data_IF_373118141300
#
_entry.id   IF_373118141300
#
_cell.length_a   1.000
_cell.length_b   1.000
_cell.length_c   1.000
_cell.angle_alpha   90.00
_cell.angle_beta   90.00
_cell.angle_gamma   90.00
#
_symmetry.space_group_name_H-M   'P 1'
#
loop_
_entity.id
_entity.type
_entity.pdbx_description
1 polymer ?
#
# COMPACT_ATOMS: atom_id res chain seq x y z
N UNK A 1 3.17 8.06 -34.00
CA UNK A 1 3.06 9.33 -34.88
C UNK A 1 2.24 9.05 -36.42
N UNK A 2 1.47 9.09 -36.79
CA UNK A 2 0.79 8.70 -37.99
C UNK A 2 1.40 10.63 -38.93
N UNK A 3 2.11 10.19 -39.90
CA UNK A 3 2.63 11.48 -40.28
C UNK A 3 1.08 11.89 -41.50
N UNK A 4 0.59 12.71 -40.65
CA UNK A 4 -0.62 13.91 -41.45
C UNK A 4 0.36 15.30 -41.90
N UNK A 5 0.30 15.66 -42.98
CA UNK A 5 0.48 16.74 -43.78
C UNK A 5 0.26 17.73 -42.90
N UNK A 6 0.71 18.58 -41.79
CA UNK A 6 0.60 19.62 -41.31
C UNK A 6 0.82 19.44 -39.65
N UNK A 7 0.82 18.64 -39.29
CA UNK A 7 1.62 18.93 -37.76
C UNK A 7 3.12 18.11 -37.37
N UNK A 8 3.66 19.51 -36.99
CA UNK A 8 4.94 18.42 -36.16
C UNK A 8 4.71 17.41 -35.23
N UNK A 9 4.91 16.62 -35.89
CA UNK A 9 5.19 15.57 -34.73
C UNK A 9 6.24 15.65 -33.73
N UNK A 10 5.88 16.02 -32.46
CA UNK A 10 6.76 16.38 -31.60
C UNK A 10 8.40 14.91 -31.85
N UNK A 11 9.39 15.43 -31.23
CA UNK A 11 10.54 14.29 -31.77
C UNK A 11 10.19 13.30 -30.44
N UNK A 12 10.56 12.22 -30.75
CA UNK A 12 10.58 11.09 -30.45
C UNK A 12 11.24 11.06 -28.85
N UNK A 13 12.46 11.22 -28.74
CA UNK A 13 13.45 11.15 -27.90
C UNK A 13 12.84 12.19 -26.98
N UNK A 14 11.93 13.38 -27.18
CA UNK A 14 11.01 14.42 -26.12
C UNK A 14 9.93 13.61 -25.35
N UNK A 15 9.24 12.77 -26.09
CA UNK A 15 7.84 11.76 -25.65
C UNK A 15 8.51 11.01 -24.76
N UNK A 16 9.82 10.41 -25.56
CA UNK A 16 10.53 9.32 -24.27
C UNK A 16 10.87 10.06 -22.96
N UNK A 17 11.66 10.75 -23.22
CA UNK A 17 12.11 11.62 -21.93
C UNK A 17 10.49 11.81 -20.70
N UNK A 18 9.95 12.57 -21.55
CA UNK A 18 8.79 12.96 -20.64
C UNK A 18 7.88 11.61 -20.14
N UNK A 19 7.65 10.57 -21.21
CA UNK A 19 7.23 9.26 -20.44
C UNK A 19 8.32 8.94 -19.43
N UNK A 20 9.39 8.93 -19.32
CA UNK A 20 10.05 8.55 -18.61
C UNK A 20 10.12 9.32 -16.67
N UNK A 21 9.75 10.76 -17.32
CA UNK A 21 9.67 11.44 -16.33
C UNK A 21 8.02 11.54 -15.54
N UNK A 22 7.43 10.98 -16.25
CA UNK A 22 5.66 9.94 -16.07
C UNK A 22 6.17 9.25 -14.83
N UNK A 23 6.79 8.08 -15.37
CA UNK A 23 7.00 6.77 -14.37
C UNK A 23 7.81 7.16 -13.20
N UNK A 24 8.53 8.23 -13.34
CA UNK A 24 9.14 8.12 -12.04
C UNK A 24 8.18 9.00 -10.89
N UNK A 25 7.79 10.33 -11.65
CA UNK A 25 6.22 10.52 -10.53
C UNK A 25 5.51 9.82 -10.35
N UNK A 26 4.94 8.59 -10.73
CA UNK A 26 4.13 7.57 -10.63
C UNK A 26 4.55 6.67 -9.68
N UNK A 27 5.85 5.97 -9.88
CA UNK A 27 6.66 5.22 -8.79
C UNK A 27 6.72 6.17 -7.54
N UNK A 28 7.20 7.42 -7.72
CA UNK A 28 7.30 8.14 -6.14
C UNK A 28 6.00 8.61 -5.38
N UNK A 29 4.74 8.71 -5.69
CA UNK A 29 3.66 8.74 -5.76
C UNK A 29 3.27 7.24 -5.25
N UNK A 30 3.67 6.20 -5.92
CA UNK A 30 3.38 4.95 -5.13
C UNK A 30 3.95 5.04 -3.88
N UNK A 31 5.26 4.96 -3.80
CA UNK A 31 6.14 4.54 -1.96
C UNK A 31 5.16 5.78 -1.78
N UNK A 32 5.03 7.20 -1.71
CA UNK A 32 4.52 7.91 -0.64
C UNK A 32 3.32 7.57 -0.11
N UNK A 33 2.57 7.11 -0.84
CA UNK A 33 0.97 6.52 -0.95
C UNK A 33 0.97 5.05 0.33
N UNK A 34 2.32 4.51 -0.71
CA UNK A 34 2.40 3.42 0.87
C UNK A 34 3.01 3.51 1.57
N UNK A 35 3.84 4.51 2.12
CA UNK A 35 4.32 4.97 3.22
C UNK A 35 3.43 5.81 4.15
N UNK A 36 2.63 6.59 3.77
CA UNK A 36 1.52 7.25 4.59
C UNK A 36 0.31 6.24 4.90
N UNK A 37 -0.17 4.95 4.42
CA UNK A 37 -1.11 4.96 4.19
C UNK A 37 -0.55 3.21 5.56
N UNK A 38 0.96 3.04 5.30
CA UNK A 38 1.26 1.91 6.46
C UNK A 38 1.40 2.66 7.26
N UNK A 39 1.59 4.18 7.91
CA UNK A 39 1.55 5.08 9.01
C UNK A 39 -0.26 4.86 9.21
N UNK A 40 -1.06 5.53 9.44
CA UNK A 40 -2.02 5.23 9.56
C UNK A 40 -2.68 3.82 9.66
N UNK A 41 -2.46 2.71 8.81
CA UNK A 41 -2.86 1.32 9.30
C UNK A 41 -2.17 0.70 10.85
N UNK A 42 -0.83 1.20 10.61
CA UNK A 42 0.04 0.85 12.09
C UNK A 42 -0.64 1.82 13.47
N UNK A 43 -1.06 2.87 12.74
CA UNK A 43 -1.26 3.57 14.46
C UNK A 43 -3.16 3.24 14.47
N UNK A 44 -3.77 2.62 13.78
CA UNK A 44 -5.24 2.46 13.77
C UNK A 44 -5.57 1.12 14.26
N UNK A 45 -4.56 0.10 13.98
CA UNK A 45 -4.23 -1.10 14.64
C UNK A 45 -3.90 -0.93 16.09
N UNK A 46 -3.26 -0.21 16.59
CA UNK A 46 -3.16 -0.17 18.27
C UNK A 46 -4.35 0.65 19.08
N UNK A 47 -4.92 1.66 18.36
CA UNK A 47 -6.37 2.20 18.75
C UNK A 47 -7.62 1.63 18.47
N UNK A 48 -8.02 0.09 17.26
CA UNK A 48 -8.74 -0.32 17.24
C UNK A 48 -8.38 -1.95 18.71
N UNK A 49 -7.38 -1.96 18.90
CA UNK A 49 -6.78 -3.02 19.85
C UNK A 49 -7.68 -2.18 21.34
N UNK A 50 -7.36 -1.33 21.43
CA UNK A 50 -7.58 -0.61 23.00
C UNK A 50 -9.09 -0.52 22.90
N UNK A 51 -9.75 0.13 21.92
CA UNK A 51 -11.11 -0.03 21.74
C UNK A 51 -11.80 -0.85 21.65
N UNK A 52 -11.16 -2.12 21.00
CA UNK A 52 -12.22 -3.55 21.05
C UNK A 52 -12.42 -3.62 22.60
N UNK A 53 -11.30 -3.68 23.42
CA UNK A 53 -11.98 -4.12 25.44
C UNK A 53 -13.37 -3.19 25.74
N UNK A 54 -13.43 -2.20 24.63
CA UNK A 54 -15.14 -1.62 24.90
C UNK A 54 -16.39 -2.39 24.69
N UNK A 55 -15.98 -2.89 23.50
CA UNK A 55 -16.71 -3.26 22.92
C UNK A 55 -16.61 -3.32 21.28
N UNK A 56 -17.09 -4.88 20.17
CA UNK A 56 -17.09 -4.82 19.18
C UNK A 56 -17.65 -3.66 18.49
N UNK A 57 -18.33 -3.25 18.30
CA UNK A 57 -19.22 -1.92 18.08
C UNK A 57 -18.18 -1.11 17.92
N UNK A 58 -18.03 -0.56 18.84
CA UNK A 58 -16.68 0.71 19.11
C UNK A 58 -15.30 0.31 18.01
N UNK A 59 -14.89 -0.77 17.78
CA UNK A 59 -13.75 -1.57 17.45
C UNK A 59 -13.86 -1.59 16.02
N UNK A 60 -15.16 -1.21 15.26
CA UNK A 60 -15.66 -1.93 14.03
C UNK A 60 -15.84 -0.36 13.78
N UNK A 61 -16.64 0.89 14.10
CA UNK A 61 -16.17 2.09 13.86
C UNK A 61 -15.05 2.75 13.79
N UNK A 62 -14.08 2.27 14.89
CA UNK A 62 -13.13 2.81 14.75
C UNK A 62 -12.30 2.68 13.61
N UNK A 63 -12.40 1.25 13.22
CA UNK A 63 -11.74 0.38 12.23
C UNK A 63 -11.79 1.07 10.60
N UNK A 64 -13.46 0.97 10.74
CA UNK A 64 -13.92 2.25 9.31
C UNK A 64 -13.91 3.14 8.90
N UNK A 65 -13.84 3.96 10.01
CA UNK A 65 -13.32 5.76 10.36
C UNK A 65 -11.78 5.79 9.63
N UNK A 66 -11.21 4.75 10.18
CA UNK A 66 -9.36 4.78 9.86
C UNK A 66 -9.05 4.45 7.89
N UNK A 67 -10.02 3.10 7.93
CA UNK A 67 -10.08 2.96 6.78
C UNK A 67 -10.36 3.93 5.91
N UNK A 68 -11.40 4.46 6.10
CA UNK A 68 -12.45 5.50 4.98
C UNK A 68 -11.29 6.37 4.85
N UNK A 69 -10.41 7.06 6.14
CA UNK A 69 -9.64 8.25 5.80
C UNK A 69 -8.37 7.66 5.01
N UNK A 70 -7.86 6.58 5.45
CA UNK A 70 -6.79 6.02 4.28
C UNK A 70 -7.37 6.34 2.79
N UNK A 71 -8.42 5.50 2.26
CA UNK A 71 -8.82 5.04 1.34
C UNK A 71 -9.17 6.52 0.42
N UNK A 72 -9.38 7.59 1.31
CA UNK A 72 -9.59 8.79 0.80
C UNK A 72 -8.14 9.21 0.26
N UNK A 73 -7.76 9.45 1.28
CA UNK A 73 -6.40 10.11 0.99
C UNK A 73 -5.53 9.63 0.45
N UNK A 74 -5.79 8.20 -0.11
CA UNK A 74 -4.55 7.61 -1.32
C UNK A 74 -5.01 7.88 -2.60
N UNK A 75 -6.62 7.70 -2.50
CA UNK A 75 -7.09 8.58 -3.68
C UNK A 75 -7.37 9.74 -4.11
N UNK A 76 -7.47 10.44 -3.10
CA UNK A 76 -6.84 11.95 -3.57
C UNK A 76 -5.24 12.28 -3.50
N UNK A 77 -4.70 12.01 -3.19
CA UNK A 77 -3.53 12.20 -2.82
C UNK A 77 -2.88 11.50 -5.46
N UNK A 78 -3.44 10.27 -5.25
CA UNK A 78 -3.41 9.64 -6.91
C UNK A 78 -3.80 11.02 -7.81
N UNK A 79 -4.93 11.01 -7.83
CA UNK A 79 -5.63 12.27 -8.46
C UNK A 79 -4.85 13.55 -8.25
N UNK A 80 -4.33 14.20 -7.59
CA UNK A 80 -3.92 15.43 -7.40
C UNK A 80 -2.58 15.36 -7.92
N UNK A 81 -1.85 14.49 -7.71
CA UNK A 81 -0.60 14.07 -8.87
C UNK A 81 -0.54 14.35 -10.19
N UNK A 82 -1.83 13.25 -10.42
CA UNK A 82 -1.99 12.49 -12.10
C UNK A 82 -2.42 14.16 -12.53
N UNK A 83 -3.31 15.10 -11.72
CA UNK A 83 -3.62 15.89 -12.28
C UNK A 83 -2.82 17.35 -12.52
N UNK A 84 -1.93 17.58 -11.31
CA UNK A 84 -0.73 18.12 -12.05
C UNK A 84 -0.04 17.83 -13.14
N UNK A 85 0.56 16.63 -12.81
CA UNK A 85 1.08 15.94 -14.27
C UNK A 85 0.51 16.51 -15.68
N UNK A 86 -0.41 16.20 -15.96
CA UNK A 86 -1.35 16.81 -16.60
C UNK A 86 -1.11 17.86 -17.50
N UNK A 87 -1.43 18.63 -16.57
CA UNK A 87 -1.08 20.28 -16.27
C UNK A 87 0.30 21.04 -17.17
N UNK A 88 0.94 20.26 -16.43
CA UNK A 88 2.38 20.87 -16.77
C UNK A 88 2.71 19.99 -18.41
N UNK A 89 2.21 18.92 -18.43
CA UNK A 89 2.74 18.30 -19.72
C UNK A 89 2.37 18.74 -21.16
N UNK A 90 0.63 19.14 -20.44
CA UNK A 90 -0.10 20.24 -21.59
C UNK A 90 0.80 21.70 -21.84
N UNK A 91 1.43 22.23 -21.27
CA UNK A 91 2.25 23.23 -21.66
C UNK A 91 3.08 22.89 -22.43
N UNK A 92 3.84 22.18 -22.58
CA UNK A 92 4.70 21.43 -23.35
C UNK A 92 4.45 20.70 -24.55
N UNK A 93 3.16 20.02 -24.36
CA UNK A 93 2.30 19.35 -25.95
C UNK A 93 1.43 20.39 -26.60
N UNK A 94 0.56 21.42 -25.60
CA UNK A 94 -0.33 22.48 -26.31
C UNK A 94 -1.29 21.47 -26.82
N UNK A 95 -1.73 21.58 -28.05
CA UNK A 95 -2.77 20.88 -28.96
C UNK A 95 -2.74 19.69 -29.18
N UNK A 96 -1.44 18.89 -28.75
CA UNK A 96 -0.99 17.20 -29.12
C UNK A 96 -1.84 16.58 -28.19
N UNK A 97 -2.62 16.16 -28.03
CA UNK A 97 -3.37 15.44 -27.08
C UNK A 97 -2.94 13.80 -26.80
N UNK A 98 -2.64 13.58 -28.75
CA UNK A 98 -2.04 11.94 -28.72
C UNK A 98 -0.53 11.93 -27.74
N UNK A 99 0.44 12.76 -27.87
CA UNK A 99 1.85 12.65 -28.16
C UNK A 99 1.29 12.93 -26.34
N UNK A 100 0.63 13.75 -25.63
CA UNK A 100 -0.04 13.66 -24.14
C UNK A 100 -0.16 12.89 -23.61
N UNK A 101 -0.72 12.18 -23.91
CA UNK A 101 -2.00 10.63 -23.47
C UNK A 101 -0.82 9.81 -23.52
N UNK A 102 0.25 9.57 -24.49
CA UNK A 102 1.53 8.73 -24.34
C UNK A 102 2.44 8.86 -23.55
N UNK A 103 3.01 9.77 -23.29
CA UNK A 103 3.37 10.16 -22.23
C UNK A 103 2.67 10.13 -20.53
N UNK A 104 1.42 9.88 -20.09
CA UNK A 104 0.94 10.01 -18.99
C UNK A 104 0.85 8.30 -18.87
N UNK A 105 0.51 7.48 -19.64
CA UNK A 105 0.44 5.93 -19.83
C UNK A 105 1.85 5.76 -18.59
N UNK A 106 3.05 6.73 -18.88
CA UNK A 106 4.20 6.36 -17.97
C UNK A 106 3.64 6.52 -16.27
N UNK A 107 3.37 7.11 -16.43
CA UNK A 107 2.56 7.37 -14.94
C UNK A 107 1.77 6.57 -14.18
N UNK A 108 0.95 5.74 -14.94
CA UNK A 108 0.39 4.98 -14.30
C UNK A 108 1.38 3.57 -14.23
N UNK A 109 1.91 3.04 -15.75
CA UNK A 109 2.95 2.09 -15.23
C UNK A 109 3.58 1.79 -13.92
N UNK A 110 4.27 3.44 -13.73
CA UNK A 110 5.44 3.96 -12.81
C UNK A 110 4.67 3.17 -11.53
N UNK A 111 3.41 3.76 -11.37
CA UNK A 111 2.68 3.52 -9.98
C UNK A 111 2.48 2.20 -9.60
N UNK A 112 1.59 1.63 -11.00
CA UNK A 112 1.48 -0.09 -11.07
C UNK A 112 2.58 -1.06 -10.70
N UNK A 113 3.51 -0.74 -11.28
CA UNK A 113 4.85 -1.32 -11.15
C UNK A 113 5.45 -1.60 -9.23
N UNK A 114 5.60 -0.60 -9.44
CA UNK A 114 6.21 0.09 -7.86
C UNK A 114 5.52 -0.55 -6.62
N UNK A 115 3.94 -0.76 -6.76
CA UNK A 115 2.92 -1.31 -6.07
C UNK A 115 2.88 -2.38 -6.03
N UNK A 116 2.98 -2.93 -7.26
CA UNK A 116 3.08 -5.19 -7.57
C UNK A 116 4.55 -5.13 -6.60
N UNK A 117 5.59 -4.67 -6.82
CA UNK A 117 7.14 -4.83 -6.07
C UNK A 117 6.98 -5.02 -4.41
N UNK A 118 6.49 -3.71 -4.21
CA UNK A 118 5.99 -3.44 -2.66
C UNK A 118 4.78 -4.65 -2.09
N UNK A 119 3.75 -4.76 -3.09
CA UNK A 119 3.09 -5.98 -2.51
C UNK A 119 3.91 -7.23 -2.55
N UNK A 120 4.38 -7.71 -3.62
CA UNK A 120 5.38 -9.75 -3.38
C UNK A 120 6.77 -9.40 -1.92
N UNK A 121 7.21 -8.19 -2.21
CA UNK A 121 8.83 -8.00 -1.27
C UNK A 121 8.12 -7.84 0.36
N UNK A 122 6.71 -6.81 0.38
CA UNK A 122 6.16 -7.12 1.60
C UNK A 122 5.57 -8.55 2.42
N UNK A 123 5.27 -9.41 1.08
CA UNK A 123 4.80 -10.75 1.36
C UNK A 123 6.28 -11.75 1.57
N UNK A 124 6.73 -11.44 0.29
CA UNK A 124 8.16 -12.31 1.24
C UNK A 124 8.48 -12.02 2.59
N UNK A 125 8.69 -10.77 2.80
CA UNK A 125 9.11 -9.97 4.14
C UNK A 125 8.22 -10.62 5.27
N UNK A 126 6.94 -10.93 5.71
CA UNK A 126 6.30 -11.04 6.45
C UNK A 126 6.07 -12.54 6.58
N UNK A 127 5.72 -12.93 5.46
CA UNK A 127 6.36 -15.25 5.52
C UNK A 127 7.96 -15.13 6.09
N UNK A 128 9.02 -14.81 5.72
CA UNK A 128 10.26 -14.80 6.42
C UNK A 128 10.28 -14.67 7.80
N UNK A 129 9.70 -12.88 7.81
CA UNK A 129 9.31 -12.87 9.53
C UNK A 129 8.46 -13.74 10.39
N UNK A 130 7.09 -14.66 9.83
CA UNK A 130 6.79 -15.70 10.42
C UNK A 130 7.35 -16.78 10.92
N UNK A 131 8.17 -17.51 9.65
CA UNK A 131 8.36 -18.42 9.92
C UNK A 131 10.21 -18.18 10.58
N UNK A 132 10.44 -17.31 10.72
CA UNK A 132 11.98 -17.43 11.65
C UNK A 132 11.82 -17.04 12.67
N UNK A 133 10.32 -16.74 13.42
CA UNK A 133 9.95 -16.15 14.62
C UNK A 133 9.76 -17.81 15.11
N UNK A 134 8.62 -18.33 15.02
CA UNK A 134 7.80 -20.17 14.98
C UNK A 134 8.89 -20.85 14.75
N UNK A 135 10.28 -20.96 14.79
CA UNK A 135 11.00 -21.51 13.89
C UNK A 135 12.29 -21.43 15.54
N UNK A 136 12.60 -20.41 15.71
CA UNK A 136 13.17 -19.61 16.66
C UNK A 136 12.36 -20.07 18.45
N UNK A 137 10.81 -19.87 18.11
CA UNK A 137 10.25 -19.65 19.37
C UNK A 137 10.04 -21.43 19.71
N UNK A 138 9.62 -22.72 18.48
CA UNK A 138 9.70 -23.77 18.85
C UNK A 138 11.00 -24.15 18.89
N UNK A 139 12.55 -23.86 18.76
CA UNK A 139 13.37 -24.76 18.62
C UNK A 139 14.46 -24.41 19.60
N UNK A 140 14.59 -22.76 20.04
CA UNK A 140 14.76 -22.43 21.37
C UNK A 140 14.64 -21.92 22.72
N UNK A 141 12.97 -21.54 22.88
CA UNK A 141 12.15 -21.67 23.64
C UNK A 141 11.28 -22.62 24.10
N UNK A 142 10.81 -22.96 23.29
CA UNK A 142 9.63 -24.69 23.20
C UNK A 142 8.64 -24.08 23.37
N UNK A 143 8.34 -22.53 22.74
CA UNK A 143 6.67 -21.31 23.16
C UNK A 143 5.77 -22.12 21.69
N UNK A 144 4.90 -22.73 22.24
CA UNK A 144 3.74 -22.90 21.50
C UNK A 144 3.59 -22.06 19.78
N UNK A 145 3.25 -22.14 18.45
CA UNK A 145 3.41 -21.46 17.45
C UNK A 145 1.99 -20.49 17.94
N UNK A 146 0.93 -20.37 18.80
CA UNK A 146 -0.40 -19.55 19.00
C UNK A 146 0.14 -18.79 20.47
N UNK A 147 1.44 -18.99 20.93
CA UNK A 147 1.50 -18.01 22.17
C UNK A 147 1.72 -16.93 22.32
N UNK A 148 0.84 -15.87 23.24
CA UNK A 148 0.89 -14.39 22.86
C UNK A 148 2.40 -14.13 23.23
N UNK A 149 3.74 -15.33 23.97
CA UNK A 149 4.88 -14.64 23.61
C UNK A 149 5.82 -14.48 22.67
N UNK A 150 4.78 -15.67 21.68
CA UNK A 150 5.56 -15.59 20.22
C UNK A 150 5.63 -14.57 19.51
N UNK A 151 6.63 -13.20 19.05
CA UNK A 151 6.80 -12.16 18.41
C UNK A 151 5.93 -11.99 16.71
N UNK A 152 6.04 -13.51 16.76
CA UNK A 152 5.43 -13.65 14.83
C UNK A 152 3.70 -13.35 15.52
N UNK A 153 2.85 -13.59 16.35
CA UNK A 153 1.73 -13.04 16.48
C UNK A 153 1.11 -11.90 16.41
N UNK A 154 2.08 -11.26 16.99
CA UNK A 154 2.08 -9.64 16.92
C UNK A 154 1.95 -9.30 15.83
N UNK A 155 2.41 -9.44 14.47
CA UNK A 155 2.49 -8.91 13.24
C UNK A 155 1.15 -9.77 12.32
N UNK A 156 0.57 -10.65 13.13
CA UNK A 156 -1.22 -11.02 12.62
C UNK A 156 -2.23 -10.57 13.40
N UNK A 157 -2.83 -9.09 13.05
CA UNK A 157 -4.03 -8.35 13.45
C UNK A 157 -5.39 -9.41 13.16
N UNK A 158 -5.28 -10.35 12.66
CA UNK A 158 -5.95 -11.04 12.62
C UNK A 158 -6.80 -12.09 13.61
N UNK A 159 -5.66 -12.56 14.32
CA UNK A 159 -5.91 -13.58 15.57
C UNK A 159 -6.82 -13.29 16.71
N UNK A 160 -7.85 -12.65 17.18
CA UNK A 160 -8.34 -12.15 17.87
C UNK A 160 -9.70 -13.82 18.90
N UNK A 161 -9.67 -14.82 17.91
CA UNK A 161 -10.86 -15.64 17.92
C UNK A 161 -9.97 -17.07 18.81
N UNK A 162 -8.78 -17.06 18.61
CA UNK A 162 -8.58 -18.55 19.16
C UNK A 162 -8.28 -18.76 20.81
N UNK A 163 -7.91 -17.47 21.05
CA UNK A 163 -7.88 -16.68 22.71
C UNK A 163 -8.62 -17.44 23.70
N UNK A 164 -9.63 -17.65 23.24
CA UNK A 164 -11.46 -17.82 24.09
C UNK A 164 -11.27 -18.68 24.54
N UNK A 165 -10.80 -20.36 23.93
CA UNK A 165 -11.08 -21.49 23.94
C UNK A 165 -10.05 -22.12 25.29
N UNK A 166 -8.74 -22.01 25.19
CA UNK A 166 -7.97 -22.61 26.07
C UNK A 166 -8.04 -21.98 27.66
N UNK A 167 -8.79 -20.96 27.97
CA UNK A 167 -8.94 -20.47 29.17
C UNK A 167 -10.60 -21.09 30.35
N UNK A 168 -10.98 -22.17 29.18
CA UNK A 168 -11.84 -22.99 29.82
C UNK A 168 -11.48 -24.24 30.02
N UNK A 169 -10.36 -24.73 29.49
CA UNK A 169 -10.28 -25.76 29.94
C UNK A 169 -8.68 -26.43 31.00
N UNK A 170 -8.48 -24.91 31.80
CA UNK A 170 -7.84 -24.94 32.86
C UNK A 170 -8.38 -24.41 34.04
N UNK A 171 -10.10 -24.32 34.01
CA UNK A 171 -10.32 -24.18 35.31
C UNK A 171 -11.20 -25.26 35.28
N UNK A 172 -11.30 -26.46 34.80
CA UNK A 172 -12.10 -27.76 34.87
C UNK A 172 -11.03 -28.93 35.30
N UNK A 173 -9.88 -29.04 35.88
CA UNK A 173 -8.97 -29.65 36.56
C UNK A 173 -9.18 -29.07 37.95
#
# INVERSE_FOLDING_TARGET
CTYNQGNLCKPALANAILTTIAFFLGALTSVLSGFLGMKIATYANARITLVARKGVGTAFITAFRSGAVMGFLLAANGLLVLYVTINLFKLYYGDDWEGLYESITGYGLGGSSLALFGRVGGGIYTKAADVGADLVGKVERNIPEDDPRNPAISFYPWYPHKYHDHRKSINTL
#
